data_IF_629533847334
#
_entry.id   IF_629533847334
#
_cell.length_a   1.000
_cell.length_b   1.000
_cell.length_c   1.000
_cell.angle_alpha   90.00
_cell.angle_beta   90.00
_cell.angle_gamma   90.00
#
_symmetry.space_group_name_H-M   'P 1'
#
loop_
_entity.id
_entity.type
_entity.pdbx_description
1 polymer ?
#
# COMPACT_ATOMS: atom_id res chain seq x y z
N UNK A 1 -21.85 -2.06 -3.32
CA UNK A 1 -22.55 -3.13 -1.86
C UNK A 1 -23.24 -1.84 -0.66
N UNK A 2 -24.22 -1.78 -0.53
CA UNK A 2 -24.82 -1.04 0.55
C UNK A 2 -24.22 -1.58 1.75
N UNK A 3 -23.99 -0.74 2.76
CA UNK A 3 -23.65 -1.12 3.77
C UNK A 3 -24.95 -1.46 4.94
N UNK A 4 -26.07 -1.51 4.65
CA UNK A 4 -27.16 -2.77 5.49
C UNK A 4 -27.11 -4.23 4.83
N UNK A 5 -26.71 -4.67 4.09
CA UNK A 5 -25.82 -5.84 3.79
C UNK A 5 -24.67 -6.45 4.42
N UNK A 6 -24.24 -5.93 5.20
CA UNK A 6 -23.38 -6.51 6.10
C UNK A 6 -23.50 -7.79 6.44
N UNK A 7 -22.80 -9.10 6.48
CA UNK A 7 -23.04 -10.09 6.58
C UNK A 7 -23.09 -9.96 8.27
N UNK A 8 -24.25 -10.82 8.99
CA UNK A 8 -24.20 -10.61 10.66
C UNK A 8 -23.25 -11.97 10.72
N UNK A 9 -22.43 -12.45 10.27
CA UNK A 9 -21.77 -13.50 10.28
C UNK A 9 -20.20 -12.27 10.92
N UNK A 10 -20.01 -13.36 12.47
CA UNK A 10 -18.38 -13.02 12.97
C UNK A 10 -17.36 -12.85 12.17
N UNK A 11 -16.56 -12.17 12.11
CA UNK A 11 -15.09 -11.85 11.31
C UNK A 11 -14.14 -11.88 12.84
N UNK A 12 -13.17 -12.62 12.39
CA UNK A 12 -11.78 -12.81 13.11
C UNK A 12 -11.03 -11.81 13.44
N UNK A 13 -10.93 -11.04 12.38
CA UNK A 13 -10.48 -9.47 11.50
C UNK A 13 -10.99 -8.36 11.09
N UNK A 14 -11.32 -7.37 11.28
CA UNK A 14 -11.43 -6.72 10.41
C UNK A 14 -10.04 -5.93 9.78
N UNK A 15 -9.92 -5.57 8.60
CA UNK A 15 -9.11 -4.38 8.28
C UNK A 15 -9.69 -3.18 7.69
N UNK A 16 -8.92 -2.14 7.68
CA UNK A 16 -9.84 -1.06 7.52
C UNK A 16 -8.59 -0.50 6.39
N UNK A 17 -9.16 -0.40 5.15
CA UNK A 17 -8.22 0.40 3.56
C UNK A 17 -7.39 -1.19 3.43
N UNK A 18 -8.49 -1.20 1.72
CA UNK A 18 -7.57 -2.33 0.99
C UNK A 18 -6.62 -1.79 0.19
N UNK A 19 -5.12 -1.20 0.87
CA UNK A 19 -3.98 -0.59 -0.02
C UNK A 19 -2.97 -1.55 0.10
N UNK A 20 -1.45 -1.65 -0.68
CA UNK A 20 -0.94 -2.07 0.19
C UNK A 20 0.00 -2.98 0.71
N UNK A 21 -0.56 -2.69 1.92
CA UNK A 21 -0.11 -3.09 3.63
C UNK A 21 -1.33 -4.29 4.33
N UNK A 22 -2.85 -3.51 3.79
CA UNK A 22 -4.41 -3.96 4.01
C UNK A 22 -4.42 -5.08 3.77
N UNK A 23 -4.34 -5.00 2.02
CA UNK A 23 -4.36 -6.32 1.24
C UNK A 23 -3.66 -7.51 1.76
N UNK A 24 -2.40 -7.27 2.07
CA UNK A 24 -1.52 -8.59 2.22
C UNK A 24 -1.55 -9.13 3.58
N UNK A 25 -1.92 -8.05 4.76
CA UNK A 25 -2.75 -8.63 6.26
C UNK A 25 -3.70 -9.59 5.90
N UNK A 26 -4.65 -8.92 5.15
CA UNK A 26 -5.99 -9.85 4.88
C UNK A 26 -5.53 -10.97 4.53
N UNK A 27 -4.78 -10.76 3.03
CA UNK A 27 -4.48 -12.64 2.69
C UNK A 27 -3.44 -13.54 3.54
N UNK A 28 -3.09 -12.67 4.50
CA UNK A 28 -2.38 -13.64 5.31
C UNK A 28 -2.92 -14.57 6.56
N UNK A 29 -3.64 -13.22 6.69
CA UNK A 29 -4.82 -14.05 8.16
C UNK A 29 -6.11 -15.00 7.23
N UNK A 30 -6.13 -14.77 6.13
CA UNK A 30 -6.64 -15.76 5.26
C UNK A 30 -5.93 -16.61 5.08
N UNK A 31 -4.88 -16.65 4.75
CA UNK A 31 -3.83 -18.17 5.01
C UNK A 31 -3.72 -19.16 5.72
N UNK A 32 -3.85 -18.20 6.99
CA UNK A 32 -4.17 -18.22 8.39
C UNK A 32 -4.89 -19.46 8.90
N UNK A 33 -6.49 -19.11 8.34
CA UNK A 33 -7.76 -19.88 8.06
C UNK A 33 -8.63 -18.83 9.25
N UNK A 34 -7.90 -17.56 9.54
CA UNK A 34 -9.04 -16.60 10.06
C UNK A 34 -10.14 -16.01 8.59
N UNK A 35 -10.87 -15.65 9.69
CA UNK A 35 -12.56 -15.18 8.83
C UNK A 35 -11.88 -13.03 9.14
N UNK A 36 -11.72 -12.47 7.65
CA UNK A 36 -11.36 -11.29 7.86
C UNK A 36 -12.10 -10.53 6.81
N UNK A 37 -13.02 -9.83 7.41
CA UNK A 37 -13.55 -8.52 6.68
C UNK A 37 -12.74 -7.47 6.37
N UNK A 38 -12.48 -7.33 5.02
CA UNK A 38 -11.50 -5.76 4.37
C UNK A 38 -12.51 -4.86 4.02
N UNK A 39 -12.55 -3.61 4.37
CA UNK A 39 -13.46 -2.55 4.27
C UNK A 39 -12.43 -1.44 3.56
N UNK A 40 -12.95 -1.05 1.98
CA UNK A 40 -12.11 -0.15 1.40
C UNK A 40 -13.01 0.68 1.35
N UNK A 41 -12.58 2.20 1.26
CA UNK A 41 -13.55 3.51 0.98
C UNK A 41 -13.93 3.51 -0.96
N UNK A 42 -12.45 3.06 -1.53
CA UNK A 42 -13.11 2.98 -2.77
C UNK A 42 -13.70 2.14 -3.14
N UNK A 43 -13.95 2.18 -4.69
CA UNK A 43 -14.26 1.20 -5.63
C UNK A 43 -13.79 0.16 -6.03
N UNK A 44 -14.13 -1.02 -7.01
CA UNK A 44 -13.48 -2.45 -7.39
C UNK A 44 -12.43 -1.12 -8.56
N UNK A 45 -11.03 -1.80 -8.63
CA UNK A 45 -10.21 -1.85 -9.85
C UNK A 45 -10.85 -2.39 -11.26
N UNK A 46 -11.22 -1.16 -11.22
CA UNK A 46 -12.31 -1.17 -13.27
C UNK A 46 -11.80 -0.06 -14.39
N UNK A 47 -10.76 0.77 -13.05
CA UNK A 47 -10.66 1.85 -14.42
C UNK A 47 -8.99 1.36 -15.22
N UNK A 48 -9.21 1.39 -16.56
CA UNK A 48 -8.32 0.45 -17.48
C UNK A 48 -7.15 1.61 -17.41
N UNK A 49 -6.77 2.88 -16.71
CA UNK A 49 -5.86 3.45 -16.50
C UNK A 49 -4.95 2.83 -15.75
N UNK A 50 -5.33 2.24 -14.45
CA UNK A 50 -4.70 1.64 -13.50
C UNK A 50 -3.72 0.75 -14.24
N UNK A 51 -3.93 -0.21 -14.88
CA UNK A 51 -3.34 -1.48 -15.52
C UNK A 51 -2.23 -0.91 -16.60
N UNK A 52 -2.52 0.35 -17.20
CA UNK A 52 -1.61 0.71 -18.07
C UNK A 52 -0.19 2.42 -17.43
N UNK A 53 0.64 2.05 -17.54
CA UNK A 53 1.76 2.67 -16.85
C UNK A 53 1.57 3.81 -17.52
N UNK A 54 1.72 3.56 -18.81
CA UNK A 54 1.74 5.13 -20.16
C UNK A 54 0.39 5.86 -19.73
N UNK A 55 -0.59 5.26 -19.24
CA UNK A 55 -1.59 6.58 -18.28
C UNK A 55 -1.76 6.71 -16.90
N UNK A 56 -0.85 6.33 -16.25
CA UNK A 56 -0.57 6.03 -15.18
C UNK A 56 -0.96 8.23 -14.71
N UNK A 57 -0.52 9.28 -15.17
CA UNK A 57 -0.91 11.07 -14.79
C UNK A 57 -2.52 11.08 -14.89
N UNK A 58 -3.20 9.96 -16.10
CA UNK A 58 -4.74 10.12 -16.09
C UNK A 58 -5.42 10.12 -14.37
N UNK A 59 -4.96 8.98 -13.50
CA UNK A 59 -4.82 8.61 -11.83
C UNK A 59 -4.85 9.85 -11.48
N UNK A 60 -4.24 10.59 -11.17
CA UNK A 60 -4.01 11.59 -10.47
C UNK A 60 -5.18 12.98 -11.06
N UNK A 61 -6.27 13.39 -9.44
CA UNK A 61 -7.14 14.14 -9.71
C UNK A 61 -8.51 13.41 -10.04
N UNK A 62 -7.89 11.84 -10.15
CA UNK A 62 -9.76 11.43 -10.56
C UNK A 62 -10.50 11.07 -9.53
N UNK A 63 -11.40 10.15 -10.02
CA UNK A 63 -12.33 9.44 -8.63
C UNK A 63 -11.68 8.13 -7.85
N UNK A 64 -10.59 8.29 -8.42
CA UNK A 64 -9.60 7.00 -8.08
C UNK A 64 -8.12 7.67 -6.85
N UNK A 65 -8.40 9.02 -6.89
CA UNK A 65 -7.41 9.81 -6.21
C UNK A 65 -8.98 10.27 -5.03
N UNK A 66 -8.01 10.19 -3.72
CA UNK A 66 -8.48 11.19 -2.53
C UNK A 66 -8.21 12.52 -2.36
N UNK A 67 -7.16 13.20 -3.82
CA UNK A 67 -6.87 14.74 -3.85
C UNK A 67 -6.87 15.08 -3.07
N UNK A 68 -5.95 14.66 -2.44
CA UNK A 68 -5.69 15.40 -0.65
C UNK A 68 -4.29 16.92 -1.03
N UNK A 69 -4.15 17.86 -0.46
CA UNK A 69 -3.71 18.89 -0.75
C UNK A 69 -2.59 19.15 0.58
N UNK A 70 -1.41 19.14 0.72
CA UNK A 70 -0.86 19.90 1.86
C UNK A 70 -1.69 21.18 2.32
N UNK A 71 -1.51 21.70 3.53
CA UNK A 71 -1.58 23.37 3.76
C UNK A 71 -0.66 24.27 3.25
N UNK A 72 -0.71 25.27 2.63
CA UNK A 72 0.05 26.39 2.50
C UNK A 72 1.43 26.47 2.62
N UNK A 73 2.59 25.75 1.91
CA UNK A 73 3.96 25.34 2.76
C UNK A 73 5.10 26.78 2.63
N UNK A 74 5.24 27.64 3.42
CA UNK A 74 6.53 27.99 3.78
C UNK A 74 7.68 28.37 2.77
N UNK A 75 8.01 26.64 2.74
CA UNK A 75 9.31 26.59 2.16
C UNK A 75 9.00 25.64 0.79
N UNK A 76 7.94 26.34 0.28
CA UNK A 76 7.45 26.23 -1.70
C UNK A 76 6.78 27.47 -1.45
N UNK A 77 6.54 28.50 -1.52
CA UNK A 77 6.56 29.48 -1.45
C UNK A 77 4.59 29.63 -1.70
N UNK A 78 4.24 29.25 -0.54
CA UNK A 78 2.72 29.33 0.01
C UNK A 78 1.96 28.12 -0.74
N UNK A 79 2.40 27.53 -1.61
CA UNK A 79 1.80 26.75 -2.45
C UNK A 79 1.22 25.39 -1.57
N UNK A 80 -0.12 24.84 -2.19
CA UNK A 80 -0.44 23.77 -1.64
C UNK A 80 0.07 23.33 -2.77
N UNK A 81 0.40 21.68 -1.86
CA UNK A 81 1.13 20.75 -2.83
C UNK A 81 0.50 19.06 -3.19
N UNK A 82 -0.15 19.17 -3.98
CA UNK A 82 -0.78 17.86 -4.73
C UNK A 82 -0.45 16.42 -3.51
N UNK A 83 -1.17 15.58 -3.04
CA UNK A 83 -0.73 14.42 -2.51
C UNK A 83 -1.36 13.58 -2.92
N UNK A 84 -1.13 13.22 -3.86
CA UNK A 84 -1.87 12.04 -4.99
C UNK A 84 -2.17 10.49 -3.75
N UNK A 85 -3.15 10.46 -3.43
CA UNK A 85 -3.85 8.82 -2.33
C UNK A 85 -4.83 8.17 -2.98
N UNK A 86 -4.47 6.86 -3.49
CA UNK A 86 -5.33 6.14 -4.15
C UNK A 86 -6.36 5.83 -3.11
N UNK A 87 -7.62 5.76 -3.88
CA UNK A 87 -9.06 5.45 -3.55
C UNK A 87 -9.95 4.48 -4.10
N UNK A 88 -9.44 2.87 -4.02
CA UNK A 88 -9.71 1.90 -5.06
C UNK A 88 -9.36 0.90 -4.06
N UNK A 89 -9.55 -0.30 -4.67
CA UNK A 89 -8.85 -1.14 -4.20
C UNK A 89 -7.38 -1.19 -4.54
N UNK A 90 -6.62 -1.68 -4.16
CA UNK A 90 -5.01 -1.60 -4.08
C UNK A 90 -4.64 -0.45 -4.06
N UNK A 91 -5.53 0.57 -3.50
CA UNK A 91 -4.98 1.80 -2.59
C UNK A 91 -3.99 2.81 -3.10
N UNK A 92 -2.89 3.38 -2.63
CA UNK A 92 -1.83 4.29 -4.27
C UNK A 92 -1.33 3.18 -4.08
N UNK A 93 -1.16 1.94 -4.16
CA UNK A 93 -0.05 0.92 -5.43
C UNK A 93 -1.12 1.34 -6.69
N UNK A 94 -2.07 1.08 -6.74
CA UNK A 94 -2.99 1.36 -8.27
C UNK A 94 -2.60 2.79 -9.13
N UNK A 95 -2.22 4.04 -7.81
CA UNK A 95 -1.80 5.35 -8.57
C UNK A 95 -0.14 5.24 -8.76
N UNK A 96 0.31 4.52 -8.65
CA UNK A 96 1.94 4.39 -8.53
C UNK A 96 2.92 4.21 -9.72
N UNK A 97 3.87 4.52 -10.19
CA UNK A 97 4.97 4.24 -11.17
C UNK A 97 5.50 2.91 -10.88
N UNK A 98 4.86 2.14 -10.88
CA UNK A 98 4.94 0.63 -9.72
C UNK A 98 6.80 0.20 -9.77
N UNK A 99 7.59 1.14 -9.19
CA UNK A 99 8.57 1.23 -8.55
C UNK A 99 9.34 0.19 -7.77
N UNK A 100 9.71 -1.07 -8.12
CA UNK A 100 10.37 -1.88 -6.65
C UNK A 100 11.70 -1.74 -6.49
N UNK A 101 11.69 -1.37 -5.37
CA UNK A 101 13.04 -0.71 -4.61
C UNK A 101 13.04 -1.37 -3.22
N UNK A 102 14.09 -1.99 -2.90
CA UNK A 102 13.96 -2.89 -1.13
C UNK A 102 14.62 -1.10 -0.79
N UNK A 103 14.66 -1.25 0.60
CA UNK A 103 14.76 0.11 1.47
C UNK A 103 16.75 -0.42 1.52
N UNK A 104 17.17 0.45 1.84
CA UNK A 104 18.35 0.57 2.56
C UNK A 104 19.15 0.10 3.63
N UNK A 105 20.02 -1.55 3.84
CA UNK A 105 20.22 -1.93 5.32
C UNK A 105 20.61 -0.82 6.20
N UNK A 106 20.86 0.22 6.48
CA UNK A 106 21.04 1.29 7.74
C UNK A 106 19.58 2.27 7.60
N UNK A 107 18.26 1.89 7.08
CA UNK A 107 17.35 2.60 7.47
C UNK A 107 16.86 1.72 8.17
N UNK A 108 17.21 0.56 8.14
CA UNK A 108 16.07 -0.63 9.03
C UNK A 108 16.88 -0.72 10.15
N UNK A 109 18.67 -0.35 10.20
CA UNK A 109 19.25 -0.40 11.71
C UNK A 109 19.28 0.90 11.87
N UNK A 110 18.81 1.75 11.93
CA UNK A 110 18.58 3.14 12.56
C UNK A 110 16.94 2.80 12.94
N UNK A 111 15.97 1.86 12.49
CA UNK A 111 15.04 2.07 13.17
C UNK A 111 14.88 1.38 14.73
N UNK A 112 16.26 0.28 14.32
CA UNK A 112 16.54 -0.95 15.40
C UNK A 112 17.16 -0.13 16.82
N UNK A 113 17.56 1.18 16.15
CA UNK A 113 18.29 2.19 17.09
C UNK A 113 17.44 3.01 17.83
N UNK A 114 16.11 3.38 16.90
CA UNK A 114 15.45 3.96 17.31
C UNK A 114 14.21 3.40 18.50
N UNK A 115 14.24 2.56 18.34
CA UNK A 115 13.49 1.31 19.63
C UNK A 115 12.49 -0.04 18.98
N UNK A 116 12.36 0.32 17.37
CA UNK A 116 12.06 -0.46 16.87
C UNK A 116 12.82 -1.84 16.34
N UNK A 117 12.63 -2.60 17.58
CA UNK A 117 13.63 -4.18 17.74
C UNK A 117 12.64 -5.24 16.66
N UNK A 118 12.75 -5.52 15.82
CA UNK A 118 12.20 -7.14 14.99
C UNK A 118 12.35 -6.35 13.73
N UNK A 119 12.88 -5.05 13.46
CA UNK A 119 12.80 -4.32 12.21
C UNK A 119 14.33 -4.44 11.30
N UNK A 120 15.34 -4.70 12.25
CA UNK A 120 16.80 -5.42 11.90
C UNK A 120 16.84 -5.49 10.27
N UNK A 121 17.76 -5.18 9.41
CA UNK A 121 18.08 -5.42 7.80
C UNK A 121 17.46 -7.03 7.65
N UNK A 122 18.20 -7.70 8.33
CA UNK A 122 18.14 -9.56 8.28
C UNK A 122 17.01 -9.95 8.93
N UNK A 123 15.92 -9.01 9.61
CA UNK A 123 14.65 -9.46 9.66
C UNK A 123 13.85 -9.50 8.71
N UNK A 124 14.03 -7.81 7.97
CA UNK A 124 12.46 -7.69 6.77
C UNK A 124 13.42 -8.26 5.44
N UNK A 125 14.85 -8.91 5.13
CA UNK A 125 15.42 -9.00 3.80
C UNK A 125 14.43 -10.63 3.76
N UNK A 126 14.30 -11.01 4.92
CA UNK A 126 13.52 -12.53 4.33
C UNK A 126 12.44 -12.23 4.00
N UNK A 127 11.44 -11.09 4.83
CA UNK A 127 10.01 -10.72 4.40
C UNK A 127 10.16 -10.10 2.53
N UNK A 128 11.13 -9.51 2.43
CA UNK A 128 10.80 -8.63 0.89
C UNK A 128 11.61 -9.68 -0.01
N UNK A 129 12.22 -10.54 0.36
CA UNK A 129 12.52 -12.13 -0.99
C UNK A 129 11.06 -12.81 -0.85
N UNK A 130 10.28 -13.05 0.30
CA UNK A 130 9.59 -13.73 0.33
C UNK A 130 7.88 -13.11 -0.80
N UNK A 131 8.15 -11.98 -0.70
CA UNK A 131 7.19 -10.88 -1.63
C UNK A 131 7.34 -10.75 -2.47
N UNK A 132 8.36 -10.65 -3.11
CA UNK A 132 8.29 -10.61 -4.65
C UNK A 132 8.75 -11.94 -5.66
N UNK A 133 9.08 -11.68 -6.69
CA UNK A 133 9.29 -13.10 -8.15
C UNK A 133 9.98 -12.46 -9.13
N UNK A 134 11.25 -12.18 -8.65
CA UNK A 134 12.75 -11.78 -9.38
C UNK A 134 12.84 -12.70 -10.49
N UNK A 135 12.75 -12.69 -11.93
CA UNK A 135 13.41 -13.85 -12.80
C UNK A 135 14.95 -13.84 -12.70
N UNK A 136 15.42 -12.63 -11.87
CA UNK A 136 17.05 -12.99 -12.19
C UNK A 136 17.37 -13.27 -11.18
N UNK A 137 18.34 -13.51 -10.59
CA UNK A 137 19.81 -13.91 -9.21
C UNK A 137 19.29 -13.04 -8.16
N UNK A 138 18.53 -13.85 -7.29
CA UNK A 138 17.99 -13.17 -5.91
C UNK A 138 19.86 -13.11 -4.71
N UNK A 139 20.30 -11.82 -4.58
CA UNK A 139 21.46 -11.25 -4.17
C UNK A 139 20.63 -10.75 -3.10
N UNK A 140 21.37 -10.37 -1.75
CA UNK A 140 21.29 -9.50 -0.88
C UNK A 140 20.84 -7.89 -1.14
N UNK A 141 21.13 -7.24 -2.31
CA UNK A 141 21.17 -6.32 -2.78
C UNK A 141 20.35 -6.50 -4.06
N UNK A 142 19.53 -7.09 -3.87
CA UNK A 142 18.22 -7.67 -5.12
C UNK A 142 17.95 -8.87 -5.22
#
# INVERSE_FOLDING_TARGET
MNVTELPTEHFDYVVVGAGSSGCVIARRLIDAGKKVCLIEAGGDETNPNIDHLNTLGLLWHSAQDWDYYTTPQPGAMNRKIHLPRGKVLGGSNALNAVIWVRGDAWDYEQWVQSGCPGWSWDEVLSVFKAIENYDGEITDSR
#
